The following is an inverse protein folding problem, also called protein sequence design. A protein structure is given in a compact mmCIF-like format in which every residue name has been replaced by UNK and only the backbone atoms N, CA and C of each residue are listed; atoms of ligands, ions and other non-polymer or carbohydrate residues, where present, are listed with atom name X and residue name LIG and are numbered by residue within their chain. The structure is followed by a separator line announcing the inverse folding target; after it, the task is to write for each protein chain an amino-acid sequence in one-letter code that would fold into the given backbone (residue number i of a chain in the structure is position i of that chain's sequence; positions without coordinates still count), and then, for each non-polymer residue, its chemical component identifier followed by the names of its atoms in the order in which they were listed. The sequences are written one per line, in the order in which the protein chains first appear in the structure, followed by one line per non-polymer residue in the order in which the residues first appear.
data_IF_151511550947
#
_entry.id   IF_151511550947
#
_cell.length_a   1.000
_cell.length_b   1.000
_cell.length_c   1.000
_cell.angle_alpha   90.00
_cell.angle_beta   90.00
_cell.angle_gamma   90.00
#
_symmetry.space_group_name_H-M   'P 1'
#
loop_
_entity.id
_entity.type
_entity.pdbx_description
1 polymer ?
#
# COMPACT_ATOMS: atom_id res chain seq x y z
N UNK A 1 8.22 6.54 -8.67
CA UNK A 1 7.56 5.37 -7.92
C UNK A 1 7.15 4.53 -8.94
N UNK A 2 7.98 3.34 -8.90
CA UNK A 2 8.05 2.66 -10.18
C UNK A 2 6.85 1.89 -10.25
N UNK A 3 6.47 1.00 -9.21
CA UNK A 3 5.72 -0.12 -9.58
C UNK A 3 3.86 0.59 -9.54
N UNK A 4 3.56 2.37 -8.96
CA UNK A 4 2.45 2.72 -9.50
C UNK A 4 2.47 2.98 -11.15
N UNK A 5 3.53 3.54 -11.45
CA UNK A 5 3.80 3.95 -13.01
C UNK A 5 3.16 2.11 -13.81
N UNK A 6 4.50 1.10 -13.71
CA UNK A 6 3.64 0.00 -14.00
C UNK A 6 2.47 -0.56 -14.27
N UNK A 7 1.65 0.20 -12.98
CA UNK A 7 0.43 -0.06 -12.77
C UNK A 7 -0.59 0.73 -13.89
N UNK A 8 -0.38 1.44 -13.66
CA UNK A 8 -1.26 2.92 -14.07
C UNK A 8 -1.49 2.63 -16.06
N UNK A 9 0.12 2.03 -16.10
CA UNK A 9 -0.15 1.87 -17.84
C UNK A 9 -1.04 1.00 -17.95
N UNK A 10 -1.23 -0.14 -17.61
CA UNK A 10 -2.25 -1.43 -17.69
C UNK A 10 -1.32 -2.25 -18.32
N UNK A 11 0.19 -2.10 -18.80
CA UNK A 11 0.48 -3.28 -19.28
C UNK A 11 0.85 -4.69 -19.11
N UNK A 12 1.57 -5.82 -19.13
CA UNK A 12 1.90 -6.11 -18.91
C UNK A 12 2.28 -7.06 -17.61
N UNK A 13 2.98 -5.68 -16.77
CA UNK A 13 3.30 -5.58 -15.37
C UNK A 13 2.45 -5.50 -14.74
N UNK A 14 1.34 -4.86 -15.12
CA UNK A 14 0.33 -4.84 -13.95
C UNK A 14 -0.49 -5.92 -13.27
N UNK A 15 -1.04 -5.59 -12.04
CA UNK A 15 -1.51 -6.28 -11.53
C UNK A 15 -3.06 -6.99 -11.64
N UNK A 16 -3.02 -8.42 -11.43
CA UNK A 16 -4.38 -8.76 -12.62
C UNK A 16 -5.55 -8.10 -12.16
N UNK A 17 -5.64 -7.78 -11.02
CA UNK A 17 -7.08 -7.03 -10.28
C UNK A 17 -7.04 -5.69 -10.73
N UNK A 18 -6.16 -4.62 -10.98
CA UNK A 18 -5.82 -3.38 -11.67
C UNK A 18 -6.23 -3.44 -13.46
N UNK A 19 -6.61 -4.91 -14.19
CA UNK A 19 -6.78 -4.62 -15.25
C UNK A 19 -7.71 -3.88 -15.60
N UNK A 20 -7.95 -2.81 -16.98
CA UNK A 20 -8.98 -2.00 -17.21
C UNK A 20 -9.66 -0.81 -15.91
N UNK A 21 -8.71 -0.79 -14.77
CA UNK A 21 -9.42 -0.07 -13.70
C UNK A 21 -9.01 1.04 -13.66
N UNK A 22 -8.50 1.94 -15.08
CA UNK A 22 -7.78 3.38 -14.67
C UNK A 22 -8.97 4.34 -14.97
N UNK A 23 -8.35 5.84 -14.85
CA UNK A 23 -6.99 5.53 -14.61
C UNK A 23 -7.11 5.91 -12.45
N UNK A 24 -5.81 5.21 -12.29
CA UNK A 24 -5.59 4.93 -10.86
C UNK A 24 -5.11 6.31 -10.35
N UNK A 25 -5.21 6.49 -9.14
CA UNK A 25 -5.02 6.93 -7.86
C UNK A 25 -4.26 6.73 -6.50
N UNK A 26 -2.91 6.79 -6.35
CA UNK A 26 -2.16 6.51 -5.10
C UNK A 26 -3.01 7.14 -4.17
N UNK A 27 -3.27 6.68 -3.49
CA UNK A 27 -4.44 7.56 -1.73
C UNK A 27 -3.41 7.52 -0.44
N UNK A 28 -2.38 6.68 -0.92
CA UNK A 28 -1.15 6.31 0.35
C UNK A 28 0.30 5.68 0.11
N UNK A 29 0.66 5.98 0.33
CA UNK A 29 2.54 5.14 0.59
C UNK A 29 3.47 5.71 1.81
N UNK A 30 4.21 4.75 2.41
CA UNK A 30 5.37 4.50 2.97
C UNK A 30 6.54 4.35 3.14
N UNK A 31 7.25 4.41 3.59
CA UNK A 31 8.73 4.06 3.51
C UNK A 31 9.04 3.48 4.41
N UNK A 32 9.64 1.91 4.40
CA UNK A 32 10.05 1.02 5.37
C UNK A 32 11.56 1.03 5.24
N UNK A 33 12.25 0.58 6.36
CA UNK A 33 13.86 0.71 6.19
C UNK A 33 14.15 -0.68 5.88
N UNK A 34 13.62 -1.87 5.94
CA UNK A 34 13.96 -3.54 5.57
C UNK A 34 12.93 -3.89 4.33
N UNK A 35 13.30 -5.29 4.02
CA UNK A 35 12.39 -5.70 2.94
C UNK A 35 11.33 -6.68 3.81
N UNK A 36 12.18 -7.15 4.92
CA UNK A 36 10.96 -8.10 5.71
C UNK A 36 9.88 -7.18 6.93
N UNK A 37 10.56 -5.93 7.10
CA UNK A 37 9.54 -5.09 8.00
C UNK A 37 8.08 -4.76 6.70
N UNK A 38 8.44 -4.58 5.80
CA UNK A 38 7.94 -3.82 3.81
C UNK A 38 7.18 -5.01 4.52
N UNK A 39 7.14 -6.47 3.54
CA UNK A 39 6.37 -7.65 3.32
C UNK A 39 5.86 -8.05 4.81
N UNK A 40 5.98 -8.04 5.81
CA UNK A 40 5.57 -8.36 7.30
C UNK A 40 4.06 -7.14 7.66
N UNK A 41 4.36 -5.98 6.93
CA UNK A 41 3.74 -4.43 7.32
C UNK A 41 2.68 -4.39 6.17
N UNK A 42 2.95 -4.87 4.88
CA UNK A 42 1.89 -5.13 3.67
C UNK A 42 0.75 -6.24 4.14
N UNK A 43 1.36 -7.48 4.56
CA UNK A 43 0.51 -8.78 4.88
C UNK A 43 -0.43 -7.81 5.90
N UNK A 44 -0.10 -7.57 7.03
CA UNK A 44 -0.73 -6.94 8.43
C UNK A 44 -1.58 -5.92 7.67
N UNK A 45 -1.49 -4.90 6.85
CA UNK A 45 -2.21 -3.99 6.04
C UNK A 45 -3.56 -4.49 5.48
N UNK A 46 -3.00 -5.22 4.48
CA UNK A 46 -4.22 -6.10 3.48
C UNK A 46 -5.18 -6.65 4.31
N UNK A 47 -5.01 -6.93 5.80
CA UNK A 47 -6.34 -8.22 6.53
C UNK A 47 -6.24 -7.12 7.62
N UNK A 48 -6.48 -5.59 7.21
CA UNK A 48 -7.32 -4.32 8.36
C UNK A 48 -8.46 -4.26 7.35
N UNK A 49 -9.31 -3.43 8.42
CA UNK A 49 -11.08 -3.35 7.75
C UNK A 49 -10.88 -2.42 7.07
N UNK A 50 -11.33 -1.66 6.24
CA UNK A 50 -11.96 -0.54 5.18
C UNK A 50 -11.88 0.45 6.07
N UNK A 51 -12.51 0.86 7.22
CA UNK A 51 -12.23 1.65 8.43
C UNK A 51 -11.01 1.73 8.40
N UNK A 52 -10.05 1.10 8.72
CA UNK A 52 -9.13 1.39 9.11
C UNK A 52 -7.71 1.75 8.05
N UNK A 53 -8.36 1.17 6.79
CA UNK A 53 -7.30 1.69 5.75
C UNK A 53 -7.47 3.21 5.48
N UNK A 54 -8.79 3.11 5.18
CA UNK A 54 -9.21 4.71 5.12
C UNK A 54 -8.46 5.71 6.16
N UNK A 55 -8.47 5.21 7.32
CA UNK A 55 -7.64 5.78 8.64
C UNK A 55 -5.95 6.45 8.10
N UNK A 56 -5.85 5.13 7.77
CA UNK A 56 -4.10 5.24 6.98
C UNK A 56 -3.87 6.60 5.92
N UNK A 57 -5.11 6.16 5.46
CA UNK A 57 -5.11 7.60 3.81
C UNK A 57 -5.35 8.93 4.70
N UNK A 58 -6.01 9.29 5.49
CA UNK A 58 -6.38 10.34 6.27
C UNK A 58 -5.35 10.86 7.48
N UNK A 59 -4.37 10.14 7.82
CA UNK A 59 -3.36 9.97 8.75
C UNK A 59 -2.37 8.84 8.49
N UNK A 60 -1.58 9.14 7.61
CA UNK A 60 -0.53 8.77 7.04
C UNK A 60 0.10 8.33 8.61
N UNK A 61 1.02 9.38 9.34
CA UNK A 61 1.74 8.81 10.58
C UNK A 61 0.97 7.78 11.46
N UNK A 62 0.00 7.60 11.11
CA UNK A 62 -0.51 5.95 12.48
C UNK A 62 0.07 4.73 11.70
N UNK A 63 0.87 4.85 10.74
CA UNK A 63 1.68 3.69 10.71
C UNK A 63 2.75 3.49 11.27
N UNK A 64 3.53 4.32 12.18
CA UNK A 64 4.16 4.28 13.19
C UNK A 64 4.03 3.42 13.93
N UNK A 65 2.58 3.75 14.67
CA UNK A 65 2.33 3.38 15.38
C UNK A 65 2.20 1.74 15.26
N UNK A 66 1.66 1.26 14.12
CA UNK A 66 1.64 -0.23 13.73
C UNK A 66 3.24 -0.60 13.45
N UNK A 67 4.05 0.04 12.98
CA UNK A 67 5.13 -0.27 13.12
C UNK A 67 5.59 -0.91 14.47
N UNK A 68 5.59 0.20 15.86
CA UNK A 68 6.69 0.12 16.74
C UNK A 68 5.99 -0.73 17.66
N UNK A 69 4.10 -1.19 17.26
CA UNK A 69 3.82 -2.18 18.30
C UNK A 69 3.88 -3.52 17.85
N UNK A 70 4.26 -3.83 16.76
CA UNK A 70 4.51 -5.36 15.78
C UNK A 70 5.65 -5.52 15.27
N UNK A 71 6.54 -4.87 15.34
CA UNK A 71 8.18 -4.82 14.68
C UNK A 71 9.34 -4.37 16.02
#
# INVERSE_FOLDING_TARGET
MRRFDEHQQNGTKTAKYLRGKQPLTLAWSYEVGTKQQAMSLEWYIKRLTKREKEQLCKEPDRIQVLLNDKF
#
